data_IF_180326198944
#
_entry.id   IF_180326198944
#
_cell.length_a   1.000
_cell.length_b   1.000
_cell.length_c   1.000
_cell.angle_alpha   90.00
_cell.angle_beta   90.00
_cell.angle_gamma   90.00
#
_symmetry.space_group_name_H-M   'P 1'
#
loop_
_entity.id
_entity.type
_entity.pdbx_description
1 polymer ?
#
# COMPACT_ATOMS: atom_id res chain seq x y z
N UNK A 1 34.19 30.77 -0.50
CA UNK A 1 34.72 29.45 -1.30
C UNK A 1 35.16 28.61 0.50
N UNK A 2 34.46 27.87 0.70
CA UNK A 2 34.89 26.81 2.28
C UNK A 2 34.75 25.70 1.57
N UNK A 3 35.25 24.87 1.13
CA UNK A 3 34.92 23.69 0.54
C UNK A 3 34.78 22.40 2.25
N UNK A 4 33.25 22.08 2.29
CA UNK A 4 33.26 21.17 3.20
C UNK A 4 33.90 19.46 2.47
N UNK A 5 34.40 18.86 3.51
CA UNK A 5 35.05 17.56 2.97
C UNK A 5 33.92 16.66 2.52
N UNK A 6 33.41 16.13 1.39
CA UNK A 6 32.68 14.87 1.32
C UNK A 6 33.51 13.97 1.83
N UNK A 7 33.05 13.06 3.15
CA UNK A 7 33.11 12.21 3.70
C UNK A 7 33.40 10.94 2.80
N UNK A 8 34.21 10.61 2.20
CA UNK A 8 35.03 9.40 1.52
C UNK A 8 34.41 8.22 2.01
N UNK A 9 33.70 7.41 1.66
CA UNK A 9 32.75 5.79 2.27
C UNK A 9 34.39 5.60 1.37
N UNK A 10 34.71 4.95 2.61
CA UNK A 10 36.18 4.29 2.63
C UNK A 10 36.20 2.66 1.92
N UNK A 11 36.80 2.25 1.21
CA UNK A 11 36.34 0.83 0.39
C UNK A 11 36.26 -0.05 1.92
N UNK A 12 35.24 -0.90 1.48
CA UNK A 12 34.83 -1.95 2.61
C UNK A 12 36.01 -2.76 3.55
N UNK A 13 35.93 -3.03 4.53
CA UNK A 13 37.09 -3.89 5.28
C UNK A 13 37.29 -4.93 4.90
N UNK A 14 38.43 -5.24 4.41
CA UNK A 14 39.24 -6.87 4.52
C UNK A 14 38.09 -7.90 4.99
N UNK A 15 37.36 -8.62 4.14
CA UNK A 15 36.54 -9.92 4.88
C UNK A 15 37.01 -10.51 6.06
N UNK A 16 37.32 -9.85 7.17
CA UNK A 16 36.95 -10.53 8.54
C UNK A 16 36.52 -12.29 8.65
N UNK A 17 37.01 -13.08 9.38
CA UNK A 17 36.38 -14.06 9.83
C UNK A 17 35.35 -13.93 10.84
N UNK A 18 33.71 -14.55 10.98
CA UNK A 18 32.93 -14.65 11.31
C UNK A 18 32.44 -15.92 11.56
N UNK A 19 31.58 -16.26 12.33
CA UNK A 19 30.86 -17.24 12.82
C UNK A 19 29.32 -16.54 12.81
N UNK A 20 28.21 -17.43 12.42
CA UNK A 20 26.81 -17.45 12.17
C UNK A 20 26.25 -18.71 12.78
N UNK A 21 25.75 -18.57 13.94
CA UNK A 21 24.88 -19.22 15.10
C UNK A 21 23.32 -19.19 14.92
N UNK A 22 23.20 -20.18 14.23
CA UNK A 22 21.79 -20.58 14.09
C UNK A 22 20.71 -21.13 15.15
N UNK A 23 20.27 -20.60 15.79
CA UNK A 23 19.08 -21.86 16.98
C UNK A 23 17.51 -21.88 16.85
N UNK A 24 17.28 -22.83 16.50
CA UNK A 24 15.69 -23.25 16.25
C UNK A 24 15.31 -24.18 17.84
N UNK A 25 14.08 -23.91 18.09
CA UNK A 25 13.48 -24.20 19.12
C UNK A 25 12.12 -23.61 19.15
N UNK A 26 11.61 -24.35 20.57
CA UNK A 26 9.91 -23.84 21.10
C UNK A 26 10.42 -22.29 21.98
N UNK A 27 9.36 -21.39 21.27
CA UNK A 27 9.84 -20.15 21.65
C UNK A 27 9.79 -20.12 23.34
N UNK A 28 10.49 -19.28 24.23
CA UNK A 28 10.12 -19.01 25.39
C UNK A 28 11.19 -17.63 25.77
N UNK A 29 10.65 -17.11 26.78
CA UNK A 29 11.73 -15.82 26.93
C UNK A 29 13.34 -16.35 27.49
N UNK A 30 14.21 -15.63 27.33
CA UNK A 30 15.64 -15.92 28.04
C UNK A 30 16.34 -16.50 26.85
N UNK A 31 15.94 -17.30 25.56
CA UNK A 31 16.59 -17.97 24.74
C UNK A 31 17.73 -17.10 24.23
N UNK A 32 16.89 -16.17 23.63
CA UNK A 32 18.17 -15.27 22.80
C UNK A 32 19.43 -14.43 23.80
N UNK A 33 18.71 -14.26 25.08
CA UNK A 33 19.91 -13.59 25.84
C UNK A 33 20.96 -14.40 26.41
N UNK A 34 20.41 -15.84 26.54
CA UNK A 34 21.37 -17.12 26.74
C UNK A 34 22.43 -16.86 25.87
N UNK A 35 21.98 -17.01 24.70
CA UNK A 35 22.98 -16.99 23.41
C UNK A 35 23.74 -15.99 23.11
N UNK A 36 23.79 -15.01 23.82
CA UNK A 36 24.41 -13.17 23.41
C UNK A 36 25.24 -13.38 24.60
N UNK A 37 24.72 -13.82 25.43
CA UNK A 37 25.39 -14.24 27.15
C UNK A 37 27.12 -15.41 26.62
N UNK A 38 27.00 -16.14 26.08
CA UNK A 38 28.09 -16.59 25.79
C UNK A 38 28.98 -16.45 24.69
N UNK A 39 28.78 -15.22 23.72
CA UNK A 39 28.95 -14.65 22.37
C UNK A 39 29.36 -13.87 23.24
N UNK A 40 29.07 -12.62 24.17
CA UNK A 40 29.42 -11.52 25.21
C UNK A 40 30.83 -12.10 26.09
N UNK A 41 30.51 -12.94 26.54
CA UNK A 41 31.68 -13.62 27.49
C UNK A 41 33.06 -14.13 26.75
N UNK A 42 32.90 -14.31 25.56
CA UNK A 42 33.75 -14.54 24.95
C UNK A 42 34.69 -13.13 23.86
N UNK A 43 33.73 -12.12 24.06
CA UNK A 43 34.34 -10.69 23.33
C UNK A 43 34.13 -10.29 22.36
N UNK A 44 32.77 -11.55 21.51
CA UNK A 44 32.54 -11.15 20.19
C UNK A 44 31.55 -9.67 19.89
N UNK A 45 31.78 -9.46 18.82
CA UNK A 45 31.26 -8.08 17.99
C UNK A 45 30.31 -9.52 17.12
N UNK A 46 28.79 -8.70 17.81
CA UNK A 46 27.40 -8.88 16.94
C UNK A 46 27.86 -7.83 15.64
N UNK A 47 27.32 -8.25 14.26
CA UNK A 47 27.70 -7.46 13.38
C UNK A 47 25.80 -7.89 12.52
N UNK A 48 25.18 -8.63 12.74
CA UNK A 48 24.24 -9.06 12.50
C UNK A 48 23.03 -9.75 13.13
N UNK A 49 21.59 -9.48 12.76
CA UNK A 49 20.96 -10.45 14.15
C UNK A 49 19.51 -10.24 13.46
N UNK A 50 18.72 -11.31 13.23
CA UNK A 50 17.92 -11.82 12.97
C UNK A 50 16.63 -12.34 13.73
N UNK A 51 15.77 -12.46 13.96
CA UNK A 51 15.19 -13.55 14.92
C UNK A 51 13.33 -13.33 14.00
N UNK A 52 13.13 -14.75 14.24
CA UNK A 52 11.57 -14.44 13.91
C UNK A 52 10.83 -15.81 14.81
N UNK A 53 9.60 -15.80 14.81
CA UNK A 53 8.92 -16.50 15.70
C UNK A 53 7.24 -17.06 14.66
N UNK A 54 7.31 -18.05 14.24
CA UNK A 54 6.69 -18.68 13.56
C UNK A 54 5.90 -20.11 14.43
N UNK A 55 4.74 -19.50 14.95
CA UNK A 55 3.53 -21.02 15.57
C UNK A 55 4.12 -20.80 16.94
N UNK A 56 4.80 -20.35 17.65
CA UNK A 56 5.31 -20.93 18.61
C UNK A 56 6.87 -21.54 18.67
N UNK A 57 7.16 -21.54 17.44
CA UNK A 57 8.90 -22.03 17.22
C UNK A 57 9.13 -20.47 16.94
N UNK A 58 10.53 -20.68 17.80
CA UNK A 58 11.94 -19.46 17.39
C UNK A 58 12.37 -20.01 16.45
N UNK A 59 13.16 -18.87 15.20
CA UNK A 59 14.42 -19.15 14.68
C UNK A 59 15.27 -17.63 14.96
N UNK A 60 16.59 -18.29 15.14
CA UNK A 60 17.24 -16.74 15.63
C UNK A 60 18.75 -17.23 14.55
N UNK A 61 19.11 -15.92 13.78
CA UNK A 61 20.67 -15.99 13.48
C UNK A 61 21.18 -14.94 14.04
N UNK A 62 22.46 -15.30 14.61
CA UNK A 62 23.29 -14.39 14.97
C UNK A 62 24.68 -14.17 14.13
N UNK A 63 25.10 -12.99 13.19
CA UNK A 63 26.58 -13.44 13.04
C UNK A 63 27.46 -12.03 13.83
N UNK A 64 28.41 -13.30 14.20
CA UNK A 64 29.36 -12.37 15.11
C UNK A 64 30.97 -12.27 14.61
N UNK A 65 31.79 -11.69 15.20
CA UNK A 65 33.27 -11.60 14.93
C UNK A 65 33.96 -13.49 15.28
N UNK A 66 34.39 -13.59 14.30
CA UNK A 66 34.81 -15.16 14.87
C UNK A 66 36.50 -14.91 15.90
N UNK A 67 36.64 -15.57 16.41
CA UNK A 67 37.89 -15.20 17.36
C UNK A 67 38.43 -16.73 16.21
N UNK A 68 39.96 -17.10 16.63
CA UNK A 68 41.62 -17.51 16.15
C UNK A 68 40.70 -18.92 16.70
N UNK A 69 40.77 -19.55 17.07
CA UNK A 69 39.92 -20.58 17.97
C UNK A 69 38.21 -20.82 18.93
N UNK A 70 37.39 -21.49 17.94
CA UNK A 70 36.05 -21.18 18.24
C UNK A 70 35.60 -22.26 19.06
N UNK A 71 36.98 -23.51 19.53
CA UNK A 71 36.01 -24.46 19.87
C UNK A 71 34.98 -24.20 21.83
N UNK A 72 36.06 -23.11 21.66
CA UNK A 72 34.87 -22.98 23.62
C UNK A 72 33.95 -22.52 23.30
N UNK A 73 33.54 -21.77 22.24
CA UNK A 73 31.84 -20.87 21.80
C UNK A 73 31.20 -21.86 21.66
N UNK A 74 31.59 -23.35 20.28
CA UNK A 74 31.05 -24.58 19.96
C UNK A 74 31.04 -25.09 21.55
N UNK A 75 31.73 -25.33 22.37
CA UNK A 75 31.22 -26.34 23.26
C UNK A 75 30.29 -25.81 24.29
N UNK A 76 30.50 -24.51 24.40
CA UNK A 76 29.21 -23.49 25.38
C UNK A 76 28.19 -23.70 24.59
N UNK A 77 28.04 -23.31 23.28
CA UNK A 77 26.84 -22.95 22.74
C UNK A 77 25.62 -24.87 22.64
N UNK A 78 26.74 -25.98 22.15
CA UNK A 78 26.27 -27.35 22.65
C UNK A 78 25.52 -27.47 23.69
N UNK A 79 26.20 -26.94 24.88
CA UNK A 79 25.89 -27.30 26.16
C UNK A 79 24.59 -26.62 26.69
N UNK A 80 24.92 -25.48 26.07
CA UNK A 80 23.05 -24.78 25.98
C UNK A 80 22.47 -25.03 25.38
N UNK A 81 22.78 -25.81 24.28
CA UNK A 81 21.66 -26.41 23.29
C UNK A 81 20.43 -27.67 23.90
N UNK A 82 21.43 -28.14 24.77
CA UNK A 82 21.14 -29.64 25.66
C UNK A 82 19.94 -29.36 26.90
N UNK A 83 20.57 -28.07 27.42
CA UNK A 83 20.58 -27.38 28.77
C UNK A 83 18.79 -26.81 28.20
N UNK A 84 18.87 -25.92 27.07
CA UNK A 84 17.25 -25.70 26.82
C UNK A 84 16.64 -26.60 25.56
N UNK A 85 17.00 -27.75 25.43
CA UNK A 85 16.25 -28.22 24.42
C UNK A 85 15.81 -27.93 23.58
N UNK A 86 16.91 -27.25 22.53
CA UNK A 86 16.92 -26.61 21.18
C UNK A 86 18.08 -26.78 20.59
N UNK A 87 17.54 -26.21 18.94
CA UNK A 87 19.13 -26.95 18.13
C UNK A 87 19.86 -25.49 18.00
N UNK A 88 20.62 -25.66 17.68
CA UNK A 88 22.02 -24.68 17.97
C UNK A 88 23.39 -24.79 16.92
N UNK A 89 23.45 -24.40 15.62
CA UNK A 89 24.33 -24.95 14.72
C UNK A 89 25.53 -23.89 14.41
N UNK A 90 26.59 -23.64 14.44
CA UNK A 90 27.34 -22.78 14.47
C UNK A 90 28.63 -22.94 13.06
N UNK A 91 28.45 -21.93 12.08
CA UNK A 91 29.27 -21.68 10.83
C UNK A 91 30.57 -21.01 10.86
N UNK A 92 31.18 -21.49 10.32
CA UNK A 92 32.26 -20.52 10.41
C UNK A 92 32.50 -20.06 8.98
N UNK A 93 33.14 -18.33 8.66
CA UNK A 93 32.41 -18.24 7.22
C UNK A 93 33.88 -16.40 6.98
N UNK A 94 33.85 -16.50 6.12
CA UNK A 94 34.36 -14.79 6.11
C UNK A 94 33.66 -13.49 5.43
N UNK A 95 33.53 -12.69 6.15
CA UNK A 95 32.89 -11.10 6.06
C UNK A 95 31.69 -11.10 6.52
N UNK A 96 30.93 -9.71 6.35
CA UNK A 96 29.67 -9.54 6.87
C UNK A 96 28.77 -10.14 6.15
N UNK A 97 27.10 -9.91 6.14
CA UNK A 97 26.08 -10.12 4.67
C UNK A 97 26.62 -9.40 3.54
N UNK A 98 26.99 -10.16 2.52
CA UNK A 98 27.06 -9.65 1.53
C UNK A 98 26.71 -8.15 1.41
N UNK A 99 26.77 -7.25 0.32
CA UNK A 99 26.14 -6.00 0.28
C UNK A 99 25.11 -5.94 -0.51
N UNK A 100 24.21 -5.45 0.35
CA UNK A 100 22.71 -5.58 -0.42
C UNK A 100 22.68 -4.91 -1.80
N UNK A 101 22.60 -5.94 -2.68
CA UNK A 101 22.60 -5.73 -4.59
C UNK A 101 22.13 -3.96 -4.27
N UNK A 102 22.57 -3.78 -5.50
CA UNK A 102 21.89 -1.99 -5.97
C UNK A 102 20.38 -2.91 -6.73
N UNK A 103 19.62 -1.93 -6.65
CA UNK A 103 18.35 -2.18 -7.33
C UNK A 103 16.92 -3.57 -6.41
N UNK A 104 16.98 -2.30 -4.91
CA UNK A 104 16.39 -2.99 -3.85
C UNK A 104 14.70 -2.58 -4.27
N UNK A 105 13.54 -3.68 -4.02
CA UNK A 105 11.98 -3.39 -4.28
C UNK A 105 11.69 -4.16 -3.13
N UNK A 106 10.37 -3.61 -2.69
CA UNK A 106 9.63 -4.02 -2.21
C UNK A 106 8.24 -4.55 -3.26
N UNK A 107 8.16 -5.72 -2.96
CA UNK A 107 6.76 -6.98 -3.86
C UNK A 107 5.81 -7.02 -2.81
N UNK A 108 5.12 -6.47 -2.90
CA UNK A 108 3.50 -6.45 -1.51
C UNK A 108 2.28 -7.84 -2.38
N UNK A 109 2.30 -8.96 -2.02
CA UNK A 109 1.34 -9.43 -2.30
C UNK A 109 0.30 -9.73 -1.63
N UNK A 110 -1.14 -9.50 -2.50
CA UNK A 110 -2.51 -9.92 -1.56
C UNK A 110 -2.81 -11.07 -2.20
N UNK A 111 -3.86 -11.89 -1.67
CA UNK A 111 -4.55 -12.82 -2.00
C UNK A 111 -5.57 -13.62 -0.96
N UNK A 112 -6.64 -13.98 -1.48
CA UNK A 112 -7.69 -15.18 -0.70
C UNK A 112 -8.62 -16.06 -0.91
N UNK A 113 -7.22 -17.12 -0.39
CA UNK A 113 -6.17 -17.23 0.24
C UNK A 113 -4.85 -17.18 -0.96
N UNK A 114 -4.02 -16.30 -0.86
CA UNK A 114 -2.44 -16.64 -1.32
C UNK A 114 -1.73 -18.21 -0.97
N UNK A 115 -2.10 -18.61 -2.33
CA UNK A 115 -1.32 -20.02 -2.30
C UNK A 115 -0.07 -20.46 -2.48
N UNK A 116 0.62 -21.53 -2.07
CA UNK A 116 1.96 -21.78 -2.00
C UNK A 116 2.30 -21.69 -3.51
N UNK A 117 1.41 -22.47 -4.19
CA UNK A 117 1.66 -22.69 -6.18
C UNK A 117 2.09 -20.40 -6.19
N UNK A 118 0.91 -19.87 -6.05
CA UNK A 118 1.19 -18.82 -6.97
C UNK A 118 2.11 -17.77 -5.71
N UNK A 119 2.70 -18.19 -4.63
CA UNK A 119 3.94 -17.98 -3.97
C UNK A 119 5.08 -17.98 -4.76
N UNK A 120 4.92 -19.34 -4.96
CA UNK A 120 6.09 -20.12 -5.93
C UNK A 120 6.29 -19.44 -7.27
N UNK A 121 5.06 -19.67 -7.84
CA UNK A 121 4.94 -18.78 -9.00
C UNK A 121 5.89 -17.63 -9.42
N UNK A 122 5.32 -16.69 -8.29
CA UNK A 122 5.93 -15.11 -8.41
C UNK A 122 7.62 -15.55 -7.71
N UNK A 123 8.24 -16.21 -6.93
CA UNK A 123 9.54 -16.27 -6.33
C UNK A 123 9.97 -16.34 -7.57
N UNK A 124 10.01 -17.77 -8.54
CA UNK A 124 10.33 -18.19 -9.96
C UNK A 124 10.45 -16.63 -10.47
N UNK A 125 10.03 -15.63 -10.98
CA UNK A 125 9.42 -14.65 -11.93
C UNK A 125 10.50 -13.62 -10.84
N UNK A 126 10.71 -13.49 -9.57
CA UNK A 126 11.71 -12.90 -9.17
C UNK A 126 13.39 -13.56 -9.75
N UNK A 127 13.36 -14.97 -9.57
CA UNK A 127 14.49 -15.27 -9.69
C UNK A 127 15.30 -15.39 -10.87
N UNK A 128 14.07 -15.46 -11.87
CA UNK A 128 14.12 -15.58 -13.41
C UNK A 128 14.66 -13.95 -14.11
N UNK A 129 14.66 -12.88 -13.21
CA UNK A 129 15.46 -12.00 -12.99
C UNK A 129 16.78 -11.47 -12.57
N UNK A 130 17.18 -12.16 -12.07
CA UNK A 130 18.86 -12.66 -11.52
C UNK A 130 18.77 -12.19 -10.11
N UNK A 131 17.72 -11.63 -9.47
CA UNK A 131 17.21 -11.00 -8.13
C UNK A 131 17.09 -11.91 -7.06
N UNK A 132 17.51 -11.12 -6.00
CA UNK A 132 17.23 -11.96 -4.66
C UNK A 132 16.09 -11.86 -3.92
N UNK A 133 15.26 -13.30 -3.16
CA UNK A 133 15.10 -12.39 -1.95
C UNK A 133 15.11 -12.27 -0.52
N UNK A 134 15.39 -11.31 -0.12
CA UNK A 134 16.34 -10.74 0.91
C UNK A 134 15.55 -11.25 2.12
N UNK A 135 14.01 -10.54 1.90
CA UNK A 135 13.41 -11.17 3.26
C UNK A 135 11.82 -10.87 3.03
N UNK A 136 10.91 -12.13 3.42
CA UNK A 136 9.69 -11.84 3.44
C UNK A 136 9.15 -11.95 4.86
N UNK A 137 8.10 -11.24 4.50
CA UNK A 137 7.48 -10.36 5.79
C UNK A 137 6.10 -10.49 5.67
N UNK A 138 5.02 -11.05 6.80
CA UNK A 138 3.40 -10.75 6.67
C UNK A 138 3.05 -9.55 6.99
N UNK A 139 2.28 -9.39 6.37
CA UNK A 139 1.36 -7.66 6.52
C UNK A 139 -0.08 -8.17 6.87
N UNK A 140 -0.77 -9.34 7.03
CA UNK A 140 -1.65 -9.83 6.95
C UNK A 140 -1.96 -10.87 6.88
N UNK A 141 -2.65 -11.40 8.11
CA UNK A 141 -3.70 -13.15 7.67
C UNK A 141 -4.97 -12.87 7.77
N UNK A 142 -6.12 -11.96 7.52
CA UNK A 142 -7.11 -11.60 7.89
C UNK A 142 -7.64 -9.80 7.54
N UNK A 143 -8.74 -9.92 6.32
CA UNK A 143 -9.84 -10.83 5.81
C UNK A 143 -8.66 -11.93 4.44
N UNK A 144 -7.80 -10.91 4.19
CA UNK A 144 -6.90 -11.08 3.22
C UNK A 144 -5.28 -11.39 3.74
N UNK A 145 -4.97 -12.62 2.62
CA UNK A 145 -3.11 -12.65 3.48
C UNK A 145 -2.85 -11.76 2.49
N UNK A 146 -2.06 -11.26 3.24
CA UNK A 146 -0.81 -10.06 2.70
C UNK A 146 0.73 -10.23 3.31
N UNK A 147 1.39 -10.24 2.39
CA UNK A 147 3.03 -10.51 2.43
C UNK A 147 3.58 -9.57 1.83
N UNK A 148 4.91 -9.09 2.36
CA UNK A 148 5.46 -7.96 1.28
C UNK A 148 7.35 -8.79 1.00
N UNK A 149 7.76 -8.92 0.44
CA UNK A 149 8.72 -9.67 -0.39
C UNK A 149 9.87 -8.52 -0.45
N UNK A 150 11.05 -8.34 0.35
CA UNK A 150 12.15 -7.77 0.13
C UNK A 150 12.81 -8.10 -0.83
N UNK A 151 13.61 -7.45 -1.91
CA UNK A 151 13.90 -7.92 -3.21
C UNK A 151 15.44 -7.17 -3.79
N UNK A 152 16.42 -7.58 -3.98
CA UNK A 152 17.48 -6.66 -4.05
C UNK A 152 18.17 -7.81 -5.65
N UNK A 153 18.81 -6.87 -6.36
CA UNK A 153 19.53 -7.05 -7.64
C UNK A 153 18.64 -6.99 -9.16
N UNK A 154 17.37 -6.52 -9.17
CA UNK A 154 16.71 -6.48 -10.33
C UNK A 154 16.23 -4.97 -10.21
N UNK A 155 15.80 -4.37 -11.83
CA UNK A 155 14.93 -3.06 -11.76
C UNK A 155 13.96 -3.20 -11.57
N UNK A 156 13.72 -2.39 -10.89
CA UNK A 156 11.80 -2.30 -10.45
C UNK A 156 11.19 -1.99 -11.45
N UNK A 157 11.01 -1.41 -12.72
CA UNK A 157 10.49 -1.70 -13.62
C UNK A 157 10.43 -3.32 -14.57
N UNK A 158 11.46 -3.57 -14.56
CA UNK A 158 11.50 -5.14 -14.96
C UNK A 158 10.86 -5.95 -14.45
N UNK A 159 10.72 -6.25 -12.80
CA UNK A 159 9.81 -6.45 -12.06
C UNK A 159 8.45 -6.38 -11.74
N UNK A 160 8.16 -5.19 -11.91
CA UNK A 160 6.76 -4.86 -12.00
C UNK A 160 6.44 -5.09 -12.99
N UNK A 161 6.63 -5.19 -14.43
CA UNK A 161 6.32 -5.64 -15.94
C UNK A 161 5.95 -7.37 -15.19
N UNK A 162 7.14 -8.09 -15.31
CA UNK A 162 7.04 -9.32 -15.41
C UNK A 162 6.12 -9.92 -14.04
N UNK A 163 6.03 -9.34 -12.35
CA UNK A 163 5.14 -10.01 -11.76
C UNK A 163 3.49 -9.39 -11.97
N UNK A 164 3.29 -8.28 -12.44
CA UNK A 164 2.17 -7.61 -12.71
C UNK A 164 0.92 -9.01 -13.61
N UNK A 165 1.91 -9.54 -14.52
CA UNK A 165 1.58 -10.84 -15.79
C UNK A 165 1.34 -11.77 -14.96
N UNK A 166 2.44 -12.41 -14.04
CA UNK A 166 2.34 -13.84 -13.15
C UNK A 166 0.98 -12.97 -12.47
N UNK A 167 0.71 -12.29 -11.26
CA UNK A 167 -0.29 -11.77 -10.42
C UNK A 167 -1.47 -12.07 -11.21
N UNK A 168 -1.62 -11.95 -12.02
CA UNK A 168 -3.42 -12.01 -13.10
C UNK A 168 -3.07 -13.67 -13.09
N UNK A 169 -2.01 -14.25 -13.69
CA UNK A 169 -2.47 -15.69 -13.95
C UNK A 169 -2.39 -16.86 -12.56
N UNK A 170 -1.95 -15.85 -11.75
CA UNK A 170 -2.50 -16.61 -10.64
C UNK A 170 -3.39 -16.19 -9.49
N UNK A 171 -4.29 -15.42 -10.16
CA UNK A 171 -5.15 -14.50 -9.25
C UNK A 171 -4.82 -13.63 -7.92
N UNK A 172 -3.57 -13.19 -7.82
CA UNK A 172 -2.90 -12.15 -6.69
C UNK A 172 -2.84 -10.99 -7.47
N UNK A 173 -3.14 -10.16 -6.47
CA UNK A 173 -2.80 -8.72 -6.52
C UNK A 173 -0.97 -8.37 -6.28
N UNK A 174 -0.45 -7.80 -6.72
CA UNK A 174 1.12 -7.69 -6.80
C UNK A 174 1.43 -6.12 -7.20
N UNK A 175 1.95 -5.45 -6.28
CA UNK A 175 2.76 -4.49 -6.57
C UNK A 175 4.26 -4.45 -6.08
N UNK A 176 4.69 -3.69 -7.15
CA UNK A 176 5.97 -3.69 -7.16
C UNK A 176 6.59 -2.04 -6.70
N UNK A 177 6.96 -1.64 -5.81
CA UNK A 177 7.14 -0.43 -5.42
C UNK A 177 8.99 -0.71 -5.35
N UNK A 178 10.13 1.11 -5.62
CA UNK A 178 10.99 0.86 -5.68
C UNK A 178 11.73 1.36 -4.00
N UNK A 179 12.75 0.03 -3.04
CA UNK A 179 13.10 0.13 -1.96
C UNK A 179 13.64 1.79 -1.97
N UNK A 180 13.93 1.85 -0.39
CA UNK A 180 14.50 2.84 0.40
C UNK A 180 13.68 4.34 0.64
N UNK A 181 13.77 5.67 0.73
CA UNK A 181 13.41 6.09 2.21
C UNK A 181 12.16 7.09 0.62
N UNK A 182 11.81 6.93 0.06
CA UNK A 182 10.67 7.43 -1.27
C UNK A 182 9.61 6.50 -0.80
N UNK A 183 9.43 5.46 -0.29
CA UNK A 183 8.20 4.71 -0.49
C UNK A 183 7.78 5.24 1.21
N UNK A 184 8.93 5.25 1.97
CA UNK A 184 8.18 6.20 3.10
C UNK A 184 7.57 8.06 3.76
N UNK A 185 8.43 8.61 2.03
CA UNK A 185 7.81 9.81 2.30
C UNK A 185 6.43 10.32 1.88
N UNK A 186 5.77 9.00 1.90
CA UNK A 186 4.22 9.49 1.35
C UNK A 186 3.56 10.22 2.21
N UNK A 187 2.40 11.61 1.83
CA UNK A 187 2.09 12.46 2.82
C UNK A 187 0.46 12.98 2.54
N UNK A 188 0.47 12.84 1.08
CA UNK A 188 -0.67 13.22 0.41
C UNK A 188 -1.49 11.67 -0.25
N UNK A 189 -2.58 11.56 0.63
CA UNK A 189 -3.30 10.79 -0.31
C UNK A 189 -4.90 11.21 -0.85
N UNK A 190 -5.02 11.35 -2.51
CA UNK A 190 -6.18 11.52 -3.30
C UNK A 190 -6.82 10.23 -4.00
N UNK A 191 -7.76 10.46 -3.29
CA UNK A 191 -9.20 9.12 -3.64
C UNK A 191 -10.14 9.54 -4.95
N UNK A 192 -10.81 8.99 -5.60
CA UNK A 192 -11.99 8.94 -5.49
C UNK A 192 -13.06 8.68 -5.13
N UNK A 193 -14.13 8.91 -5.68
CA UNK A 193 -15.40 8.40 -4.70
C UNK A 193 -16.54 7.51 -5.23
N UNK A 194 -17.08 7.76 -6.16
CA UNK A 194 -17.99 6.66 -6.59
C UNK A 194 -17.07 4.71 -6.79
N UNK A 195 -17.71 4.12 -6.24
CA UNK A 195 -17.21 3.01 -6.55
C UNK A 195 -15.54 2.76 -5.88
N UNK A 196 -15.18 3.58 -5.52
CA UNK A 196 -13.72 4.29 -4.83
C UNK A 196 -13.97 4.23 -3.26
N UNK A 197 -14.54 4.74 -2.59
CA UNK A 197 -15.16 5.47 -1.04
C UNK A 197 -15.78 5.31 -0.61
N UNK A 198 -17.27 5.27 -1.78
CA UNK A 198 -18.37 4.60 -1.35
C UNK A 198 -18.69 3.47 -2.56
N UNK A 199 -19.74 2.16 -2.21
CA UNK A 199 -19.63 1.61 -3.03
C UNK A 199 -21.33 2.41 -3.64
N UNK A 200 -20.98 1.95 -4.94
CA UNK A 200 -21.77 2.81 -6.12
C UNK A 200 -21.70 4.04 -6.67
N UNK A 201 -22.89 4.48 -6.94
CA UNK A 201 -22.61 5.79 -7.85
C UNK A 201 -23.94 6.85 -7.24
N UNK A 202 -23.23 8.23 -6.91
CA UNK A 202 -24.75 9.04 -6.26
C UNK A 202 -24.92 9.43 -7.48
N UNK A 203 -25.14 9.94 -8.67
CA UNK A 203 -25.80 9.97 -9.32
C UNK A 203 -26.73 8.84 -9.81
N UNK A 204 -26.39 7.73 -9.78
CA UNK A 204 -27.87 6.15 -10.09
C UNK A 204 -28.32 6.55 -8.78
N UNK A 205 -28.17 6.59 -7.73
CA UNK A 205 -28.89 6.72 -6.28
C UNK A 205 -30.01 7.78 -6.70
N UNK A 206 -29.52 8.89 -7.18
CA UNK A 206 -30.16 9.91 -7.42
C UNK A 206 -31.36 9.89 -8.07
N UNK A 207 -30.66 9.28 -9.62
CA UNK A 207 -31.35 8.91 -10.67
C UNK A 207 -32.78 7.87 -10.07
N UNK A 208 -32.47 7.03 -9.37
CA UNK A 208 -33.60 6.29 -8.68
C UNK A 208 -34.74 6.76 -7.98
N UNK A 209 -34.42 7.77 -7.32
CA UNK A 209 -35.35 8.34 -6.30
C UNK A 209 -35.87 9.48 -7.76
N UNK A 210 -35.80 10.35 -8.65
CA UNK A 210 -36.04 11.09 -9.57
C UNK A 210 -37.15 9.85 -10.62
N UNK A 211 -36.82 8.28 -10.47
CA UNK A 211 -37.57 7.13 -11.26
C UNK A 211 -37.44 7.70 -12.53
N UNK A 212 -36.03 7.71 -13.24
CA UNK A 212 -35.03 8.27 -13.82
C UNK A 212 -33.51 7.04 -14.17
N UNK A 213 -33.59 6.43 -13.53
CA UNK A 213 -32.67 5.49 -13.44
C UNK A 213 -32.08 4.85 -14.93
N UNK A 214 -33.04 4.26 -15.42
CA UNK A 214 -33.30 3.63 -17.14
C UNK A 214 -32.36 5.14 -18.05
N UNK A 215 -33.05 6.21 -17.86
CA UNK A 215 -32.02 7.43 -18.65
C UNK A 215 -31.06 7.55 -18.17
N UNK A 216 -30.38 7.53 -17.05
CA UNK A 216 -29.52 7.95 -16.82
C UNK A 216 -28.52 6.59 -16.94
N UNK A 217 -28.77 5.31 -16.75
CA UNK A 217 -27.88 4.57 -17.23
C UNK A 217 -27.42 4.59 -18.52
N UNK A 218 -28.79 4.38 -19.58
CA UNK A 218 -28.46 4.64 -20.96
C UNK A 218 -27.60 6.29 -21.55
N UNK A 219 -27.55 7.23 -21.00
CA UNK A 219 -26.31 7.94 -20.97
C UNK A 219 -24.99 7.85 -20.64
N UNK A 220 -25.06 6.87 -19.62
CA UNK A 220 -23.51 6.34 -19.14
C UNK A 220 -22.84 5.50 -19.80
N UNK A 221 -24.02 4.55 -20.10
CA UNK A 221 -23.37 3.72 -21.55
C UNK A 221 -22.93 4.39 -23.06
N UNK A 222 -23.39 5.29 -23.29
CA UNK A 222 -23.09 5.56 -24.41
C UNK A 222 -22.03 6.49 -24.54
N UNK A 223 -21.70 6.99 -23.58
CA UNK A 223 -20.35 7.57 -22.84
C UNK A 223 -19.10 6.94 -22.85
N UNK A 224 -19.25 5.06 -22.41
CA UNK A 224 -18.32 4.53 -22.62
C UNK A 224 -18.63 3.77 -23.75
N UNK A 225 -18.99 4.37 -24.59
CA UNK A 225 -18.86 3.84 -25.65
C UNK A 225 -18.28 4.64 -26.78
N UNK A 226 -18.05 6.19 -26.05
CA UNK A 226 -17.25 7.06 -26.91
C UNK A 226 -18.26 7.88 -27.16
N UNK A 227 -19.50 7.52 -27.65
CA UNK A 227 -20.30 8.33 -28.11
C UNK A 227 -20.70 9.92 -27.93
N UNK A 228 -20.28 10.06 -26.10
CA UNK A 228 -20.31 11.78 -25.54
C UNK A 228 -19.03 11.58 -24.85
N UNK A 229 -18.67 12.83 -24.63
CA UNK A 229 -17.76 13.20 -23.77
C UNK A 229 -18.53 13.37 -22.40
N UNK A 230 -17.25 13.10 -21.25
CA UNK A 230 -17.69 13.48 -20.15
C UNK A 230 -18.36 14.45 -19.56
N UNK A 231 -18.24 15.82 -20.19
CA UNK A 231 -18.94 17.10 -19.58
C UNK A 231 -20.05 17.02 -20.24
N UNK A 232 -20.84 16.60 -21.39
CA UNK A 232 -21.70 16.10 -22.14
C UNK A 232 -22.57 15.10 -21.58
N UNK A 233 -22.18 13.96 -20.89
CA UNK A 233 -22.40 12.87 -20.51
C UNK A 233 -23.41 13.51 -19.27
N UNK A 234 -22.14 14.85 -18.57
CA UNK A 234 -22.74 14.30 -16.63
C UNK A 234 -23.68 15.89 -17.16
N UNK A 235 -23.52 16.38 -17.63
CA UNK A 235 -24.55 17.13 -18.13
C UNK A 235 -26.60 16.88 -17.99
N UNK A 236 -26.47 15.91 -19.04
CA UNK A 236 -27.45 14.85 -19.89
C UNK A 236 -28.17 14.44 -18.36
N UNK A 237 -27.05 13.84 -17.95
CA UNK A 237 -27.39 12.83 -16.58
C UNK A 237 -28.03 13.58 -15.42
N UNK A 238 -27.28 14.91 -15.29
CA UNK A 238 -27.89 16.19 -14.25
C UNK A 238 -29.05 16.27 -15.02
N UNK A 239 -29.51 16.56 -15.64
CA UNK A 239 -30.72 17.24 -16.27
C UNK A 239 -31.65 16.22 -16.30
N UNK A 240 -31.54 14.61 -15.83
CA UNK A 240 -32.51 14.37 -15.66
C UNK A 240 -32.90 14.42 -14.24
N UNK A 241 -32.61 15.04 -13.10
CA UNK A 241 -32.90 15.19 -11.90
C UNK A 241 -33.49 16.49 -11.35
N UNK A 242 -33.65 17.17 -12.96
CA UNK A 242 -34.74 18.45 -12.73
C UNK A 242 -35.80 18.13 -12.20
N UNK A 243 -35.50 18.77 -11.17
CA UNK A 243 -37.37 19.31 -9.91
C UNK A 243 -37.22 18.00 -9.06
N UNK A 244 -35.95 17.47 -9.01
CA UNK A 244 -35.96 16.52 -7.62
C UNK A 244 -35.71 17.80 -6.43
N UNK A 245 -36.47 16.93 -5.41
CA UNK A 245 -36.11 18.03 -4.24
C UNK A 245 -34.71 18.10 -3.42
N UNK A 246 -34.16 19.04 -3.03
CA UNK A 246 -33.19 19.07 -2.64
C UNK A 246 -32.74 17.96 -1.48
N UNK A 247 -33.68 18.07 -0.71
CA UNK A 247 -33.94 16.84 0.44
C UNK A 247 -33.70 15.41 0.41
N UNK A 248 -33.54 15.42 -1.04
CA UNK A 248 -33.16 14.02 -1.66
C UNK A 248 -31.30 13.80 -1.61
N UNK A 249 -30.85 14.53 -1.51
CA UNK A 249 -29.52 14.79 -1.40
C UNK A 249 -29.22 14.25 -0.08
N UNK A 250 -29.54 14.66 1.01
CA UNK A 250 -29.79 13.98 2.60
C UNK A 250 -30.43 12.43 2.50
N UNK A 251 -31.65 11.94 1.77
CA UNK A 251 -31.99 10.69 2.01
C UNK A 251 -30.93 9.86 1.12
N UNK A 252 -30.10 10.41 0.04
CA UNK A 252 -29.17 9.75 -0.62
C UNK A 252 -27.94 9.46 -0.17
N UNK A 253 -27.54 10.67 1.01
CA UNK A 253 -26.34 10.41 1.96
C UNK A 253 -26.64 9.67 2.91
N UNK A 254 -27.60 9.76 3.47
CA UNK A 254 -27.44 8.53 4.69
C UNK A 254 -27.89 6.83 4.35
N UNK A 255 -28.00 6.98 2.80
CA UNK A 255 -28.39 5.44 2.40
C UNK A 255 -26.44 5.14 1.55
N UNK A 256 -26.11 5.93 1.79
CA UNK A 256 -24.14 5.79 1.17
C UNK A 256 -23.91 5.00 2.40
N UNK A 257 -23.33 3.38 1.39
CA UNK A 257 -22.34 2.59 2.04
C UNK A 257 -20.65 2.83 1.85
N UNK A 258 -19.93 2.94 3.04
CA UNK A 258 -18.74 3.31 2.57
C UNK A 258 -17.56 1.97 2.16
N UNK A 259 -16.91 1.87 1.60
CA UNK A 259 -16.13 0.58 1.00
C UNK A 259 -15.47 0.07 2.14
N UNK A 260 -15.87 -1.25 2.46
CA UNK A 260 -15.12 -1.92 3.64
C UNK A 260 -13.38 -1.08 3.77
N UNK A 261 -13.48 -1.51 4.60
CA UNK A 261 -11.78 -0.50 5.13
C UNK A 261 -11.78 1.09 5.18
N UNK A 262 -12.82 1.40 4.30
CA UNK A 262 -12.64 2.93 4.22
C UNK A 262 -12.23 3.69 5.62
N UNK A 263 -13.10 3.70 6.30
CA UNK A 263 -13.14 4.61 7.63
C UNK A 263 -11.35 4.05 8.54
N UNK A 264 -11.19 2.54 8.44
CA UNK A 264 -9.72 2.50 8.64
C UNK A 264 -8.68 3.03 8.26
N UNK A 265 -8.65 3.02 6.83
CA UNK A 265 -7.48 3.26 6.14
C UNK A 265 -7.64 4.69 6.32
N UNK A 266 -8.66 5.94 6.22
CA UNK A 266 -8.34 7.06 6.94
C UNK A 266 -7.71 7.59 8.20
N UNK A 267 -8.33 7.01 8.87
CA UNK A 267 -8.24 6.87 10.34
C UNK A 267 -6.75 6.51 10.65
N UNK A 268 -6.43 5.42 10.78
CA UNK A 268 -4.98 5.03 10.09
C UNK A 268 -4.32 6.20 10.03
N UNK A 269 -4.11 6.46 8.25
CA UNK A 269 -3.33 7.77 7.67
C UNK A 269 -3.17 9.07 8.62
N UNK A 270 -4.26 9.53 8.78
CA UNK A 270 -4.19 10.70 9.57
C UNK A 270 -3.44 10.62 10.67
N UNK A 271 -3.62 9.56 11.76
CA UNK A 271 -2.87 9.03 12.75
C UNK A 271 -1.81 9.60 13.07
N UNK A 272 -1.02 8.92 11.31
CA UNK A 272 0.35 9.13 10.81
C UNK A 272 0.80 10.40 10.20
N UNK A 273 -0.21 11.09 10.30
CA UNK A 273 0.17 12.73 10.24
C UNK A 273 -0.11 12.89 8.07
N UNK A 274 -0.57 12.28 7.78
CA UNK A 274 -0.78 11.92 6.16
C UNK A 274 -2.15 13.00 6.08
N UNK A 275 -2.38 13.75 5.04
CA UNK A 275 -3.18 14.60 4.58
C UNK A 275 -4.06 13.91 3.61
N UNK A 276 -5.31 14.05 4.05
CA UNK A 276 -6.28 13.06 3.02
C UNK A 276 -7.16 14.06 1.81
N UNK A 277 -7.68 13.32 0.80
CA UNK A 277 -8.45 14.40 -0.09
C UNK A 277 -9.25 13.23 -1.11
N UNK A 278 -10.09 13.93 -1.18
CA UNK A 278 -11.22 13.23 -2.21
C UNK A 278 -11.77 14.11 -2.93
N UNK A 279 -11.59 13.36 -4.52
CA UNK A 279 -11.71 14.20 -6.22
C UNK A 279 -12.55 13.26 -6.47
N UNK A 280 -13.73 14.04 -6.77
CA UNK A 280 -15.34 12.91 -7.57
C UNK A 280 -15.64 13.78 -8.70
N UNK A 281 -15.91 12.74 -9.76
CA UNK A 281 -16.82 13.49 -10.54
C UNK A 281 -18.78 13.50 -10.48
N UNK A 282 -18.80 13.35 -9.06
CA UNK A 282 -20.34 13.08 -8.50
C UNK A 282 -20.52 15.00 -8.26
N UNK A 283 -21.02 14.86 -6.99
CA UNK A 283 -21.48 16.21 -6.43
C UNK A 283 -21.09 17.03 -5.01
N UNK A 284 -20.62 18.12 -4.84
CA UNK A 284 -20.27 18.67 -3.70
C UNK A 284 -21.25 18.35 -2.21
N UNK A 285 -22.60 18.31 -2.53
CA UNK A 285 -23.59 18.62 -1.65
C UNK A 285 -23.15 17.16 -1.04
N UNK A 286 -22.86 16.24 -0.95
CA UNK A 286 -22.01 14.60 -0.56
C UNK A 286 -20.72 14.49 -0.10
N UNK A 287 -19.74 15.05 -0.94
CA UNK A 287 -18.26 15.06 -0.52
C UNK A 287 -18.05 15.67 0.01
N UNK A 288 -18.73 16.97 0.45
CA UNK A 288 -17.92 18.08 1.23
C UNK A 288 -18.62 17.24 2.90
N UNK A 289 -20.05 16.60 2.78
CA UNK A 289 -20.22 15.59 4.16
C UNK A 289 -19.90 14.74 4.51
N UNK A 290 -18.81 13.72 3.51
CA UNK A 290 -18.15 12.75 3.63
C UNK A 290 -16.74 13.06 3.93
N UNK A 291 -16.44 14.36 3.78
CA UNK A 291 -14.99 14.81 3.92
C UNK A 291 -14.99 15.10 5.56
N UNK A 292 -16.47 16.06 5.81
CA UNK A 292 -16.48 16.36 6.75
C UNK A 292 -16.45 15.30 8.30
N UNK A 293 -17.24 14.10 7.78
CA UNK A 293 -17.36 13.00 8.84
C UNK A 293 -16.45 12.11 8.79
N UNK A 294 -15.25 11.91 7.62
CA UNK A 294 -13.89 11.29 7.87
C UNK A 294 -13.06 11.46 8.02
N UNK A 295 -13.14 13.46 8.75
CA UNK A 295 -12.41 13.96 9.30
C UNK A 295 -11.15 14.27 7.82
N UNK A 296 -11.42 14.36 6.43
CA UNK A 296 -10.74 14.64 4.84
C UNK A 296 -10.32 15.73 5.27
N UNK A 297 -9.28 15.64 4.78
CA UNK A 297 -9.01 17.82 4.25
C UNK A 297 -8.90 18.70 3.68
N UNK A 298 -9.36 17.95 2.55
CA UNK A 298 -9.64 18.58 0.89
C UNK A 298 -10.56 17.66 0.49
N UNK A 299 -11.49 18.49 -0.83
CA UNK A 299 -12.66 17.73 -1.16
C UNK A 299 -12.90 18.50 -3.03
N UNK A 300 -12.94 17.92 -3.99
CA UNK A 300 -13.18 18.56 -4.90
C UNK A 300 -14.19 17.69 -5.79
N UNK A 301 -15.65 18.44 -6.44
CA UNK A 301 -16.41 17.55 -6.72
C UNK A 301 -17.03 18.85 -7.56
N UNK A 302 -18.68 18.24 -8.49
CA UNK A 302 -19.15 19.05 -9.36
C UNK A 302 -19.98 19.94 -8.24
N UNK A 303 -20.87 21.04 -8.58
CA UNK A 303 -21.59 21.23 -7.99
C UNK A 303 -22.73 21.17 -8.29
N UNK A 304 -23.98 21.15 -7.74
CA UNK A 304 -25.67 21.02 -8.29
C UNK A 304 -26.08 21.70 -7.98
N UNK A 305 -26.57 23.00 -9.09
CA UNK A 305 -27.60 23.97 -8.83
C UNK A 305 -29.34 24.05 -8.21
N UNK A 306 -29.38 24.34 -7.28
CA UNK A 306 -30.22 24.00 -6.46
C UNK A 306 -31.01 25.59 -6.40
N UNK A 307 -32.60 25.79 -7.06
CA UNK A 307 -33.46 26.61 -6.96
C UNK A 307 -34.70 26.53 -6.32
N UNK A 308 -34.92 27.30 -5.33
CA UNK A 308 -36.27 26.89 -4.21
C UNK A 308 -36.10 25.86 -3.51
N UNK A 309 -35.45 24.91 -3.13
CA UNK A 309 -35.37 24.26 -2.57
C UNK A 309 -35.63 22.84 -3.75
N UNK A 310 -35.39 22.76 -4.58
CA UNK A 310 -35.31 21.74 -6.00
C UNK A 310 -33.90 22.12 -6.93
N UNK A 311 -33.76 20.84 -6.99
CA UNK A 311 -32.58 20.88 -8.29
C UNK A 311 -32.99 21.35 -9.65
N UNK A 312 -32.20 22.08 -10.39
CA UNK A 312 -32.62 22.52 -11.60
C UNK A 312 -32.41 21.40 -12.79
N UNK A 313 -31.37 20.56 -12.68
CA UNK A 313 -31.00 19.88 -13.51
C UNK A 313 -30.04 20.29 -14.24
N UNK A 314 -29.18 21.35 -13.20
CA UNK A 314 -27.57 22.12 -14.03
C UNK A 314 -26.38 21.78 -13.10
N UNK A 315 -25.54 22.32 -13.59
CA UNK A 315 -24.02 22.04 -12.82
C UNK A 315 -23.43 23.18 -13.09
N UNK A 316 -23.21 23.58 -11.50
CA UNK A 316 -22.26 25.12 -11.29
C UNK A 316 -20.98 25.00 -11.76
N UNK A 317 -20.40 26.03 -12.38
CA UNK A 317 -18.72 26.04 -12.19
C UNK A 317 -18.38 25.10 -13.39
N UNK A 318 -16.59 24.66 -12.93
CA UNK A 318 -16.07 23.91 -14.13
C UNK A 318 -16.32 22.51 -13.69
N UNK A 319 -16.73 21.61 -14.50
CA UNK A 319 -16.59 20.28 -14.41
C UNK A 319 -15.10 19.43 -13.98
N UNK A 320 -15.38 18.95 -13.10
CA UNK A 320 -14.25 17.50 -12.72
C UNK A 320 -15.01 16.47 -13.21
N UNK A 321 -13.70 16.75 -14.38
CA UNK A 321 -13.56 15.79 -15.41
C UNK A 321 -12.20 15.01 -15.50
N UNK A 322 -11.67 14.20 -16.15
CA UNK A 322 -9.86 13.36 -15.96
C UNK A 322 -9.19 14.29 -15.60
N UNK A 323 -8.76 15.31 -17.12
CA UNK A 323 -8.17 16.49 -16.20
C UNK A 323 -8.22 17.19 -14.87
N UNK A 324 -9.20 17.48 -14.58
CA UNK A 324 -9.18 17.93 -13.45
C UNK A 324 -9.96 17.68 -12.34
N UNK A 325 -9.51 16.21 -12.42
CA UNK A 325 -9.01 15.40 -11.24
C UNK A 325 -7.63 15.58 -11.02
N UNK A 326 -6.77 15.01 -12.24
CA UNK A 326 -5.25 15.59 -11.90
C UNK A 326 -5.12 16.99 -11.25
N UNK A 327 -5.75 17.69 -11.59
CA UNK A 327 -5.57 19.11 -11.40
C UNK A 327 -5.36 19.61 -9.79
N UNK A 328 -6.79 18.82 -9.76
CA UNK A 328 -7.32 18.77 -7.84
C UNK A 328 -5.93 18.08 -7.28
N UNK A 329 -5.88 17.33 -7.36
CA UNK A 329 -4.51 16.49 -6.78
C UNK A 329 -3.67 17.67 -6.68
N UNK A 330 -2.80 18.28 -8.08
CA UNK A 330 -1.55 18.97 -8.29
C UNK A 330 -2.22 20.19 -6.99
N UNK A 331 -3.23 20.54 -6.87
CA UNK A 331 -3.78 21.72 -6.32
C UNK A 331 -3.61 21.49 -4.53
N UNK A 332 -4.23 20.25 -4.49
CA UNK A 332 -3.82 19.62 -3.43
C UNK A 332 -2.04 19.54 -2.57
N UNK A 333 -1.67 19.18 -3.33
CA UNK A 333 -0.32 18.45 -3.45
C UNK A 333 0.48 20.33 -2.94
N UNK A 334 0.09 20.94 -4.06
CA UNK A 334 0.82 22.31 -3.93
C UNK A 334 0.42 22.95 -2.50
N UNK A 335 -0.71 23.13 -2.30
CA UNK A 335 -1.17 23.78 -0.86
C UNK A 335 -0.55 23.20 0.31
N UNK A 336 -0.42 21.94 0.02
CA UNK A 336 0.51 21.23 1.42
C UNK A 336 1.31 21.29 1.15
N UNK A 337 2.52 21.96 0.25
CA UNK A 337 4.32 21.71 -0.05
C UNK A 337 4.65 20.31 -0.40
N UNK A 338 3.79 19.15 -0.58
CA UNK A 338 4.01 18.37 -0.47
C UNK A 338 4.39 17.51 -2.35
N UNK A 339 5.70 17.13 -2.61
CA UNK A 339 5.87 16.57 -3.89
C UNK A 339 5.06 15.93 -4.54
N UNK A 340 4.93 16.18 -6.04
CA UNK A 340 3.75 15.21 -6.13
C UNK A 340 4.05 13.19 -6.22
N UNK A 341 5.75 13.07 -5.83
CA UNK A 341 6.60 11.91 -6.22
C UNK A 341 5.95 11.47 -4.41
N UNK A 342 5.29 12.42 -3.68
CA UNK A 342 4.71 11.53 -2.39
C UNK A 342 3.60 11.71 -2.11
N UNK A 343 2.86 12.00 -3.04
CA UNK A 343 1.73 11.29 -3.17
C UNK A 343 1.03 9.91 -3.68
N UNK A 344 -0.17 9.60 -3.47
CA UNK A 344 -0.80 8.62 -3.60
C UNK A 344 -2.13 8.84 -4.52
N UNK A 345 -2.44 8.01 -5.65
CA UNK A 345 -3.67 8.76 -6.13
C UNK A 345 -4.46 7.25 -6.04
N UNK A 346 -5.82 7.20 -5.92
CA UNK A 346 -6.62 5.57 -5.79
C UNK A 346 -7.77 6.17 -6.32
N UNK A 347 -8.06 5.25 -7.87
CA UNK A 347 -9.51 5.66 -8.19
C UNK A 347 -9.73 3.88 -9.10
N UNK A 348 -11.02 3.65 -9.30
CA UNK A 348 -11.32 2.55 -10.04
C UNK A 348 -12.22 2.84 -11.71
N UNK A 349 -12.00 4.23 -12.27
CA UNK A 349 -12.46 4.21 -13.15
C UNK A 349 -11.72 5.44 -14.27
N UNK A 350 -11.70 5.21 -15.83
CA UNK A 350 -10.96 5.49 -16.61
C UNK A 350 -10.65 6.82 -16.74
N UNK A 351 -11.73 7.87 -15.96
CA UNK A 351 -11.84 9.14 -15.29
C UNK A 351 -10.17 9.40 -14.42
N UNK A 352 -9.86 8.56 -13.70
CA UNK A 352 -9.09 8.62 -12.60
C UNK A 352 -7.53 8.08 -13.52
N UNK A 353 -7.46 7.80 -14.78
CA UNK A 353 -5.58 7.74 -15.29
C UNK A 353 -5.23 8.62 -15.32
N UNK A 354 -5.60 9.52 -15.50
CA UNK A 354 -4.39 11.35 -15.03
C UNK A 354 -4.06 11.05 -13.99
N UNK A 355 -5.31 11.46 -13.27
CA UNK A 355 -4.94 11.78 -11.70
C UNK A 355 -3.65 10.14 -11.02
N UNK A 356 -4.38 9.22 -11.74
CA UNK A 356 -3.38 8.17 -11.13
C UNK A 356 -1.62 8.26 -11.78
N UNK A 357 -1.21 8.65 -12.78
CA UNK A 357 -0.43 9.19 -13.94
C UNK A 357 0.12 9.80 -13.28
N UNK A 358 -0.20 11.26 -12.42
CA UNK A 358 0.43 11.75 -12.01
C UNK A 358 0.74 12.09 -10.26
N UNK A 359 0.79 11.07 -9.72
CA UNK A 359 1.07 10.66 -8.89
C UNK A 359 2.04 10.02 -8.56
N UNK A 360 2.72 9.74 -7.16
CA UNK A 360 3.84 9.18 -7.04
C UNK A 360 3.67 8.23 -6.62
N UNK A 361 2.28 7.28 -6.39
CA UNK A 361 2.02 5.83 -6.59
C UNK A 361 0.46 5.83 -7.21
N UNK A 362 -0.25 5.16 -8.39
CA UNK A 362 -1.07 5.01 -8.56
C UNK A 362 -1.78 4.05 -8.30
N UNK A 363 -2.83 3.87 -7.76
CA UNK A 363 -3.50 2.65 -7.17
C UNK A 363 -4.92 2.56 -7.95
N UNK A 364 -5.12 1.61 -8.86
CA UNK A 364 -5.98 0.66 -9.32
C UNK A 364 -6.82 0.10 -8.64
N UNK A 365 -8.03 0.23 -7.79
CA UNK A 365 -9.09 -0.47 -7.21
C UNK A 365 -10.03 -0.95 -7.36
N UNK A 366 -10.12 -1.76 -7.43
CA UNK A 366 -11.43 -2.68 -8.17
C UNK A 366 -11.83 -2.11 -9.61
N UNK A 367 -10.40 -1.91 -10.14
CA UNK A 367 -10.71 -1.24 -11.26
C UNK A 367 -11.35 -2.09 -12.60
N UNK A 368 -11.74 -1.35 -13.59
CA UNK A 368 -11.61 -1.80 -14.69
C UNK A 368 -10.26 -2.40 -16.03
N UNK A 369 -10.42 -3.49 -16.55
CA UNK A 369 -8.95 -3.98 -16.84
C UNK A 369 -8.08 -2.44 -17.66
N UNK A 370 -8.66 -1.78 -18.24
CA UNK A 370 -7.86 -0.69 -18.60
C UNK A 370 -7.15 0.03 -17.77
N UNK A 371 -7.90 0.78 -16.80
CA UNK A 371 -7.01 1.07 -15.27
C UNK A 371 -6.37 0.43 -14.64
N UNK A 372 -6.48 -1.06 -14.72
CA UNK A 372 -5.61 -1.53 -14.02
C UNK A 372 -4.01 -2.22 -14.83
N UNK A 373 -4.17 -1.99 -16.16
CA UNK A 373 -2.75 -1.99 -16.72
C UNK A 373 -2.03 -0.66 -17.21
N UNK A 374 -2.82 0.44 -16.77
CA UNK A 374 -2.34 1.96 -16.52
C UNK A 374 -1.21 2.22 -15.27
N UNK A 375 -2.48 1.88 -14.52
CA UNK A 375 -2.04 2.20 -13.09
C UNK A 375 -0.34 1.57 -12.91
N UNK A 376 0.34 2.42 -11.91
CA UNK A 376 1.72 1.56 -10.98
C UNK A 376 1.10 0.20 -10.15
N UNK A 377 -0.05 0.17 -9.85
CA UNK A 377 -0.29 -1.05 -8.96
C UNK A 377 -1.88 -1.60 -9.10
N UNK A 378 -2.45 -2.64 -8.56
CA UNK A 378 -4.12 -2.58 -8.46
C UNK A 378 -4.43 -3.68 -7.55
N UNK A 379 -5.22 -3.65 -7.06
CA UNK A 379 -5.89 -3.92 -6.04
C UNK A 379 -6.93 -4.72 -6.21
N UNK A 380 -7.37 -6.07 -6.42
CA UNK A 380 -8.61 -6.75 -7.02
C UNK A 380 -9.64 -6.89 -5.75
N UNK A 381 -9.31 -6.85 -4.12
CA UNK A 381 -9.66 -7.31 -3.09
C UNK A 381 -10.70 -6.43 -2.71
N UNK A 382 -12.11 -6.31 -2.32
CA UNK A 382 -12.87 -5.23 -2.12
C UNK A 382 -12.83 -4.48 -0.57
N UNK A 383 -11.39 -4.37 -0.09
CA UNK A 383 -10.72 -4.01 1.37
C UNK A 383 -10.03 -2.74 1.67
N UNK A 384 -10.34 -1.85 0.99
CA UNK A 384 -9.49 -0.27 0.64
C UNK A 384 -8.66 -0.06 2.06
N UNK A 385 -8.27 -0.67 2.98
CA UNK A 385 -7.63 -0.47 3.87
C UNK A 385 -6.54 -1.48 3.54
N UNK A 386 -6.51 -2.59 2.76
CA UNK A 386 -5.41 -3.02 1.77
C UNK A 386 -4.37 -1.98 1.40
N UNK A 387 -4.77 -0.85 0.83
CA UNK A 387 -3.58 0.08 0.27
C UNK A 387 -2.51 0.41 1.79
N UNK A 388 -2.86 0.22 3.03
CA UNK A 388 -1.65 0.36 4.21
C UNK A 388 -0.58 -0.61 3.81
N UNK A 389 -0.88 -1.59 3.74
CA UNK A 389 0.38 -2.74 3.39
C UNK A 389 1.29 -2.04 2.10
N UNK A 390 0.58 -1.84 1.01
CA UNK A 390 1.21 -0.73 0.08
C UNK A 390 2.03 0.41 0.53
N UNK A 391 1.96 0.77 1.59
CA UNK A 391 2.68 1.70 2.23
C UNK A 391 3.45 0.87 3.79
N UNK A 392 3.46 -0.07 3.73
CA UNK A 392 4.43 -0.88 4.40
C UNK A 392 4.03 -0.72 6.31
N UNK A 393 2.41 -0.71 6.60
CA UNK A 393 1.99 -0.67 7.34
C UNK A 393 1.06 -2.00 7.37
N UNK A 394 1.45 -3.01 8.38
CA UNK A 394 0.59 -4.62 8.77
C UNK A 394 -0.64 -3.84 9.53
N UNK A 395 -1.41 -4.91 9.75
CA UNK A 395 -2.55 -5.22 10.21
C UNK A 395 -2.47 -5.17 11.67
N UNK A 396 -1.35 -5.59 12.10
CA UNK A 396 -1.02 -6.27 13.27
C UNK A 396 -0.50 -4.01 14.23
N UNK A 397 0.02 -3.60 13.19
CA UNK A 397 0.07 -2.18 14.29
C UNK A 397 -1.12 -1.24 14.11
N UNK A 398 -1.90 -1.54 12.93
CA UNK A 398 -3.37 -1.49 12.93
C UNK A 398 -3.96 -1.52 14.04
N UNK A 399 -3.88 -3.05 14.63
CA UNK A 399 -5.24 -3.24 15.50
C UNK A 399 -4.61 -2.95 17.09
N UNK A 400 -3.05 -3.14 17.20
CA UNK A 400 -2.47 -2.40 18.39
C UNK A 400 -2.69 -0.67 18.53
N UNK A 401 -2.79 -0.16 17.17
CA UNK A 401 -3.32 1.45 17.56
C UNK A 401 -4.61 1.63 17.92
N UNK A 402 -5.27 0.97 17.06
CA UNK A 402 -6.60 0.82 17.57
C UNK A 402 -7.05 0.34 19.21
N UNK A 403 -6.72 -0.62 19.55
CA UNK A 403 -6.45 -0.65 20.56
C UNK A 403 -5.96 0.33 21.63
N UNK A 404 -4.73 1.28 21.87
CA UNK A 404 -5.13 2.32 22.34
C UNK A 404 -6.11 3.71 22.25
N UNK A 405 -6.25 3.63 21.03
CA UNK A 405 -7.24 5.02 20.94
C UNK A 405 -8.44 4.54 21.03
N UNK A 406 -8.81 3.54 20.89
CA UNK A 406 -10.26 3.01 20.69
C UNK A 406 -11.11 2.95 21.90
#
# INVERSE_FOLDING_TARGET
MTGQPTAEYDAPPPARPTLLVTLTGTDRPGLTSAVLSILAGKGLDVLDAEQVVLRGRLVLGVLVTAPRDDTSVRTELAALAEELEVEIEVSRGLGDNEPRRKGRSHVTLIGNPLSAAGLAAIAGRIADTGANIDRISRMARYPVTAIEIAVSGADPDVLRTMLALEGVAQGLDVAVQAGGLHRRTKRLIVMDVDSTLIQGEVIEMLAAHAGRLEEVAAVTAQAMRGELDFAESLRQRVAALEGLPASTLDEVYDAIELAPGARTLVRTLKRLGYRFAIVSGGFSQITDRLAAELGIDFAAANELEVVDGKLTGKVLGDIVDRPGKALALRRFAASCQIPLSQTVAIGDGANDLDMLAAAGLGVAFNAKPVVREAADTYLSVPYLDTILYLLGISREEVEAADAEFG
#
